data_IF_304170340406
#
_entry.id   IF_304170340406
#
_cell.length_a   1.000
_cell.length_b   1.000
_cell.length_c   1.000
_cell.angle_alpha   90.00
_cell.angle_beta   90.00
_cell.angle_gamma   90.00
#
_symmetry.space_group_name_H-M   'P 1'
#
loop_
_entity.id
_entity.type
_entity.pdbx_description
1 polymer ?
#
# COMPACT_ATOMS: atom_id res chain seq x y z
N UNK A 1 7.82 26.75 4.32
CA UNK A 1 6.31 25.66 4.52
C UNK A 1 6.64 25.56 3.28
N UNK A 2 7.40 24.80 2.70
CA UNK A 2 7.33 24.26 1.42
C UNK A 2 6.31 22.87 0.92
N UNK A 3 4.90 23.55 0.47
CA UNK A 3 3.67 22.21 0.11
C UNK A 3 4.92 21.83 -1.25
N UNK A 4 5.46 20.69 -1.17
CA UNK A 4 5.44 19.38 -1.86
C UNK A 4 4.21 19.37 -3.30
N UNK A 5 4.57 19.49 -4.36
CA UNK A 5 3.95 19.65 -4.87
C UNK A 5 3.46 17.89 -5.34
N UNK A 6 1.44 17.76 -4.98
CA UNK A 6 0.74 16.91 -5.12
C UNK A 6 0.55 17.03 -6.38
N UNK A 7 0.99 16.12 -7.88
CA UNK A 7 1.12 15.99 -9.11
C UNK A 7 -0.51 14.89 -9.22
N UNK A 8 -1.17 15.43 -9.67
CA UNK A 8 -2.23 14.69 -10.28
C UNK A 8 -1.66 13.98 -11.73
N UNK A 9 -1.86 12.89 -11.54
CA UNK A 9 -1.10 11.80 -13.16
C UNK A 9 -2.57 11.75 -13.87
N UNK A 10 -1.90 13.33 -14.52
CA UNK A 10 -2.51 13.09 -16.18
C UNK A 10 -2.18 12.04 -16.95
N UNK A 11 -2.30 10.93 -16.97
CA UNK A 11 -1.73 9.28 -17.88
C UNK A 11 -3.10 9.78 -18.01
N UNK A 12 -3.45 9.56 -19.32
CA UNK A 12 -4.26 9.01 -20.16
C UNK A 12 -5.42 8.10 -19.30
N UNK A 13 -6.52 8.52 -18.61
CA UNK A 13 -7.54 7.62 -17.95
C UNK A 13 -8.26 6.84 -19.32
N UNK A 14 -7.36 5.45 -19.52
CA UNK A 14 -8.32 4.30 -20.11
C UNK A 14 -9.12 4.30 -18.92
N UNK A 15 -10.02 5.03 -19.17
CA UNK A 15 -11.67 4.39 -18.58
C UNK A 15 -12.07 3.37 -19.09
N UNK A 16 -11.70 2.42 -19.18
CA UNK A 16 -12.16 1.40 -19.80
C UNK A 16 -13.42 0.74 -19.08
N UNK A 17 -14.77 1.69 -19.89
CA UNK A 17 -15.76 1.19 -19.86
C UNK A 17 -16.46 -0.13 -19.35
N UNK A 18 -15.60 -0.82 -18.66
CA UNK A 18 -15.27 -2.61 -17.84
C UNK A 18 -16.18 -2.11 -17.02
N UNK A 19 -17.13 -2.92 -17.13
CA UNK A 19 -18.04 -3.90 -16.23
C UNK A 19 -18.11 -3.33 -15.05
N UNK A 20 -19.11 -2.69 -14.11
CA UNK A 20 -19.37 -2.21 -13.31
C UNK A 20 -19.49 -3.39 -12.15
N UNK A 21 -19.15 -4.38 -12.38
CA UNK A 21 -19.20 -5.82 -11.32
C UNK A 21 -17.93 -6.24 -11.26
N UNK A 22 -16.74 -5.55 -11.24
CA UNK A 22 -15.19 -5.99 -11.23
C UNK A 22 -15.07 -5.57 -10.13
N UNK A 23 -14.27 -6.47 -9.07
CA UNK A 23 -13.45 -6.02 -8.08
C UNK A 23 -12.31 -5.21 -8.04
N UNK A 24 -12.16 -4.06 -8.00
CA UNK A 24 -11.41 -3.09 -8.05
C UNK A 24 -9.83 -2.85 -6.81
N UNK A 25 -8.81 -3.37 -7.38
CA UNK A 25 -7.95 -3.32 -6.04
C UNK A 25 -6.96 -2.22 -6.07
N UNK A 26 -6.59 -1.72 -5.06
CA UNK A 26 -5.59 -0.74 -4.63
C UNK A 26 -4.52 -0.99 -4.17
N UNK A 27 -3.07 -0.41 -4.49
CA UNK A 27 -1.69 -1.21 -3.50
C UNK A 27 -1.25 0.10 -2.97
N UNK A 28 -1.11 0.18 -2.09
CA UNK A 28 -0.36 1.52 -1.31
C UNK A 28 1.52 0.95 -1.18
N UNK A 29 1.94 1.57 -1.60
CA UNK A 29 3.67 1.10 -1.87
C UNK A 29 4.40 2.00 -1.54
N UNK A 30 5.56 2.33 -1.02
CA UNK A 30 6.60 3.59 -1.33
C UNK A 30 7.77 2.62 -1.39
N UNK A 31 8.64 3.53 -2.10
CA UNK A 31 9.89 2.99 -2.76
C UNK A 31 11.14 4.46 -2.28
N UNK A 32 12.36 4.17 -2.24
CA UNK A 32 13.43 4.97 -2.41
C UNK A 32 14.07 5.09 -3.62
N UNK A 33 14.02 6.22 -3.79
CA UNK A 33 14.59 7.42 -5.06
C UNK A 33 16.00 7.66 -4.88
N UNK A 34 17.50 7.12 -4.62
CA UNK A 34 18.50 7.57 -4.56
C UNK A 34 19.07 8.85 -5.66
N UNK A 35 18.94 10.06 -5.02
CA UNK A 35 19.68 11.16 -5.77
C UNK A 35 21.25 11.44 -5.67
N UNK A 36 21.78 12.08 -7.02
CA UNK A 36 22.93 12.24 -6.81
C UNK A 36 23.41 13.85 -6.99
N UNK A 37 24.06 14.09 -6.34
CA UNK A 37 24.07 15.62 -6.05
C UNK A 37 23.51 16.13 -4.87
N UNK A 38 23.08 17.88 -4.94
CA UNK A 38 22.90 18.42 -4.05
C UNK A 38 21.13 18.55 -4.73
N UNK A 39 20.06 17.86 -4.49
CA UNK A 39 19.14 18.20 -5.31
C UNK A 39 17.65 18.51 -4.09
N UNK A 40 17.20 19.77 -4.32
CA UNK A 40 15.72 20.41 -3.68
C UNK A 40 15.18 19.13 -2.69
N UNK A 41 15.29 19.40 -1.54
CA UNK A 41 14.17 18.46 -0.83
C UNK A 41 14.64 17.23 -0.32
N UNK A 42 15.80 16.54 -1.32
CA UNK A 42 16.69 15.65 -1.24
C UNK A 42 16.70 15.00 -0.09
N UNK A 43 16.67 14.12 1.33
CA UNK A 43 17.13 14.00 2.72
C UNK A 43 17.74 12.72 2.69
N UNK A 44 19.14 12.74 3.64
CA UNK A 44 19.84 11.22 4.12
C UNK A 44 18.68 10.56 4.82
N UNK A 45 18.71 8.87 4.90
CA UNK A 45 17.70 7.91 4.82
C UNK A 45 19.02 7.02 5.66
N UNK A 46 18.47 7.12 7.12
CA UNK A 46 19.51 5.76 8.08
C UNK A 46 18.63 4.70 7.21
N UNK A 47 17.87 4.06 7.31
CA UNK A 47 17.37 2.83 6.65
C UNK A 47 18.38 2.09 5.22
N UNK A 48 17.67 3.02 4.09
CA UNK A 48 18.50 3.02 2.93
C UNK A 48 20.16 2.88 3.09
N UNK A 49 20.12 4.30 3.91
CA UNK A 49 21.77 4.37 3.96
C UNK A 49 22.17 5.71 2.81
N UNK A 50 21.81 6.32 2.26
CA UNK A 50 21.61 6.61 1.33
C UNK A 50 21.36 8.40 1.32
N UNK A 51 21.42 9.24 0.49
CA UNK A 51 20.47 10.45 0.54
C UNK A 51 19.35 10.53 -0.47
N UNK A 52 18.31 10.47 -0.37
CA UNK A 52 16.68 10.37 -1.26
C UNK A 52 15.95 10.97 -1.27
N UNK A 53 14.98 10.95 -1.93
CA UNK A 53 13.62 10.79 -1.93
C UNK A 53 12.56 9.77 -1.68
N UNK A 54 11.87 9.34 -1.05
CA UNK A 54 10.64 8.48 -0.34
C UNK A 54 9.28 8.73 -1.17
N UNK A 55 9.15 8.29 -2.23
CA UNK A 55 7.63 8.60 -2.98
C UNK A 55 6.92 7.91 -2.21
N UNK A 56 5.25 8.08 -2.26
CA UNK A 56 4.40 7.26 -1.74
C UNK A 56 3.24 7.25 -3.42
N UNK A 57 3.12 5.78 -3.32
CA UNK A 57 2.12 5.50 -4.70
C UNK A 57 0.86 4.92 -4.25
N UNK A 58 -0.01 5.09 -5.22
CA UNK A 58 -1.10 4.24 -4.96
C UNK A 58 -1.53 3.65 -6.26
N UNK A 59 -1.19 2.21 -6.45
CA UNK A 59 -1.52 1.37 -7.47
C UNK A 59 -3.02 0.63 -8.04
N UNK A 60 -3.60 0.71 -9.09
CA UNK A 60 -4.32 0.06 -9.53
C UNK A 60 -3.62 -1.80 -9.85
N UNK A 61 -5.16 -2.39 -9.85
CA UNK A 61 -4.89 -3.75 -10.09
C UNK A 61 -4.09 -4.19 -11.19
N UNK A 62 -4.00 -3.06 -12.30
CA UNK A 62 -3.10 -3.63 -13.63
C UNK A 62 -1.76 -2.96 -13.77
N UNK A 63 -1.50 -2.23 -12.02
CA UNK A 63 0.37 -2.09 -12.05
C UNK A 63 0.10 -0.17 -12.30
N UNK A 64 -0.81 0.15 -12.85
CA UNK A 64 -0.93 1.66 -12.94
C UNK A 64 -0.87 2.76 -12.00
N UNK A 65 -0.22 3.46 -12.02
CA UNK A 65 -0.57 4.81 -10.99
C UNK A 65 -1.55 5.52 -10.92
N UNK A 66 -2.17 5.33 -10.04
CA UNK A 66 -3.54 6.04 -9.85
C UNK A 66 -3.43 7.61 -8.79
N UNK A 67 -2.37 7.59 -8.19
CA UNK A 67 -1.80 8.77 -7.38
C UNK A 67 -0.09 8.42 -6.71
N UNK A 68 0.81 9.73 -7.28
CA UNK A 68 1.72 9.57 -6.09
C UNK A 68 1.89 10.71 -5.51
N UNK A 69 2.78 10.75 -4.16
CA UNK A 69 3.24 12.34 -3.65
C UNK A 69 4.93 12.02 -3.82
N UNK A 70 5.81 13.00 -4.03
CA UNK A 70 6.96 12.92 -3.67
C UNK A 70 7.34 13.04 -2.00
N UNK A 71 8.22 12.63 -1.54
CA UNK A 71 7.74 12.81 -0.11
C UNK A 71 9.86 13.05 0.10
N UNK A 72 10.27 13.90 0.91
CA UNK A 72 11.69 13.86 1.30
C UNK A 72 11.96 12.38 2.03
N UNK A 73 13.34 12.39 2.01
CA UNK A 73 13.97 10.53 2.17
C UNK A 73 13.79 10.00 3.62
N UNK A 74 13.90 11.02 4.35
CA UNK A 74 13.35 10.60 6.02
C UNK A 74 12.70 10.95 6.90
N UNK A 75 11.17 10.74 5.73
CA UNK A 75 10.06 10.40 6.30
C UNK A 75 9.73 8.82 6.69
N UNK A 76 8.83 8.36 7.20
CA UNK A 76 8.47 6.86 7.34
C UNK A 76 7.49 6.80 6.29
N UNK A 77 7.83 5.35 6.13
CA UNK A 77 6.96 4.81 4.97
C UNK A 77 5.09 5.30 4.68
N UNK A 78 4.55 5.25 5.55
CA UNK A 78 3.14 5.50 5.83
C UNK A 78 2.91 7.05 6.25
N UNK A 79 3.82 7.73 6.25
CA UNK A 79 3.88 9.50 6.65
C UNK A 79 3.16 10.07 5.67
N UNK A 80 1.79 11.11 5.76
CA UNK A 80 0.92 11.76 4.78
C UNK A 80 0.35 10.61 3.51
N UNK A 81 -0.09 9.32 4.42
CA UNK A 81 -1.10 7.83 3.33
C UNK A 81 -2.09 8.69 3.02
N UNK A 82 -2.64 9.73 3.85
CA UNK A 82 -4.10 9.93 3.90
C UNK A 82 -4.60 10.87 2.71
N UNK A 83 -3.13 11.95 2.65
CA UNK A 83 -3.24 12.60 1.29
C UNK A 83 -3.26 11.94 0.26
N UNK A 84 -2.90 10.65 0.32
CA UNK A 84 -2.37 9.63 -1.19
C UNK A 84 -3.48 9.07 -1.55
N UNK A 85 -4.00 8.52 -0.47
CA UNK A 85 -4.95 7.26 -0.76
C UNK A 85 -6.97 7.74 -0.84
N UNK A 86 -7.02 8.49 -0.16
CA UNK A 86 -8.23 9.19 0.50
C UNK A 86 -9.06 10.19 -0.82
N UNK A 87 -8.49 10.72 -1.79
CA UNK A 87 -8.87 11.08 -3.16
C UNK A 87 -9.02 10.28 -4.40
N UNK A 88 -7.96 8.80 -4.03
CA UNK A 88 -8.64 7.54 -4.38
C UNK A 88 -9.60 6.90 -4.41
N UNK A 89 -9.66 6.71 -2.97
CA UNK A 89 -11.14 5.75 -2.50
C UNK A 89 -12.11 6.76 -2.93
N UNK A 90 -12.06 8.30 -2.98
CA UNK A 90 -13.55 9.07 -3.43
C UNK A 90 -13.67 9.11 -4.64
N UNK A 91 -13.00 9.13 -5.54
CA UNK A 91 -12.76 8.24 -6.90
C UNK A 91 -13.21 7.29 -7.01
N UNK A 92 -12.79 6.02 -6.39
CA UNK A 92 -14.13 5.09 -6.78
C UNK A 92 -15.41 4.88 -5.83
N UNK A 93 -15.82 5.47 -5.13
CA UNK A 93 -16.55 5.46 -4.28
C UNK A 93 -17.98 5.48 -5.33
N UNK A 94 -19.25 4.28 -5.32
CA UNK A 94 -19.75 4.52 -5.91
C UNK A 94 -19.89 3.91 -7.20
N UNK A 95 -18.77 3.82 -7.82
CA UNK A 95 -17.72 3.53 -9.46
C UNK A 95 -17.85 2.08 -9.34
N UNK A 96 -17.60 1.49 -8.16
CA UNK A 96 -17.19 0.35 -7.93
C UNK A 96 -17.89 -0.72 -6.86
N UNK A 97 -18.35 -2.30 -7.19
CA UNK A 97 -19.29 -2.58 -6.48
C UNK A 97 -18.07 -3.03 -5.12
N UNK A 98 -16.79 -2.88 -5.69
CA UNK A 98 -16.33 -3.84 -4.11
C UNK A 98 -14.73 -3.05 -4.19
N UNK A 99 -13.98 -2.34 -3.68
CA UNK A 99 -12.78 -1.93 -3.63
C UNK A 99 -11.99 -2.85 -2.49
N UNK A 100 -10.51 -3.30 -2.97
CA UNK A 100 -9.76 -4.12 -2.06
C UNK A 100 -8.60 -3.10 -1.87
N UNK A 101 -8.07 -3.10 -0.54
CA UNK A 101 -6.77 -2.45 -0.28
C UNK A 101 -5.81 -3.68 0.22
N UNK A 102 -4.50 -2.94 -0.47
CA UNK A 102 -3.61 -3.36 -0.17
C UNK A 102 -2.40 -3.06 0.08
N UNK A 103 -1.62 -3.03 1.19
CA UNK A 103 -0.15 -2.61 1.85
C UNK A 103 0.56 -3.99 2.58
N UNK A 104 2.12 -3.25 3.00
CA UNK A 104 2.84 -3.64 3.38
C UNK A 104 3.01 -3.54 5.18
N UNK A 105 3.79 -3.98 5.77
CA UNK A 105 3.63 -3.39 6.88
C UNK A 105 3.70 -2.15 7.38
N UNK A 106 4.59 -1.37 6.98
CA UNK A 106 4.53 -0.13 7.17
C UNK A 106 3.26 0.85 7.31
N UNK A 107 2.19 -0.27 6.44
CA UNK A 107 1.34 0.59 6.61
C UNK A 107 -0.18 0.12 7.83
N UNK A 108 0.95 -1.02 8.35
CA UNK A 108 -0.36 -1.83 9.39
C UNK A 108 -0.53 -0.51 10.89
N UNK A 109 -1.54 0.49 10.26
CA UNK A 109 -1.43 1.58 11.28
C UNK A 109 -3.26 2.23 11.48
N UNK A 110 -3.98 1.90 12.76
CA UNK A 110 -4.92 1.87 13.04
C UNK A 110 -5.88 2.79 12.87
N UNK A 111 -5.12 3.80 12.20
CA UNK A 111 -5.80 5.33 11.45
C UNK A 111 -6.12 4.31 9.73
N UNK A 112 -5.19 3.64 9.03
CA UNK A 112 -5.45 3.40 7.97
C UNK A 112 -6.59 2.53 8.16
N UNK A 113 -6.75 1.34 9.42
CA UNK A 113 -8.11 0.35 9.49
C UNK A 113 -9.11 1.14 9.57
N UNK A 114 -8.93 2.00 10.46
CA UNK A 114 -10.47 2.67 10.86
C UNK A 114 -10.76 3.49 9.67
N UNK A 115 -10.03 4.02 8.33
CA UNK A 115 -10.87 4.38 7.08
C UNK A 115 -11.05 3.47 6.34
N UNK A 116 -10.77 2.28 6.54
CA UNK A 116 -10.65 1.08 5.39
C UNK A 116 -11.94 0.88 5.82
N UNK A 117 -12.55 0.17 7.13
CA UNK A 117 -13.05 -0.20 7.42
C UNK A 117 -14.60 0.97 7.35
N UNK A 118 -14.69 2.45 7.95
CA UNK A 118 -15.38 3.29 7.93
C UNK A 118 -16.01 3.52 6.02
N UNK A 119 -15.32 3.09 4.92
CA UNK A 119 -15.50 3.07 3.61
C UNK A 119 -15.95 1.84 3.06
N UNK A 120 -16.04 0.94 4.19
CA UNK A 120 -16.23 -0.49 3.77
C UNK A 120 -15.85 -1.45 2.96
N UNK A 121 -14.33 -0.87 2.95
CA UNK A 121 -13.72 -1.46 2.11
C UNK A 121 -12.34 -2.69 2.56
N UNK A 122 -12.64 -3.78 1.79
CA UNK A 122 -11.97 -4.89 2.49
C UNK A 122 -10.31 -5.05 1.79
N UNK A 123 -9.93 -5.50 3.23
CA UNK A 123 -7.92 -4.84 3.37
C UNK A 123 -7.25 -6.47 3.31
N UNK A 124 -6.04 -6.23 2.57
CA UNK A 124 -4.45 -7.01 3.16
C UNK A 124 -3.71 -6.35 3.54
N UNK A 125 -3.39 -5.97 4.93
CA UNK A 125 -2.31 -5.55 5.30
C UNK A 125 -1.31 -6.55 5.58
N UNK A 126 0.03 -6.94 5.48
CA UNK A 126 1.11 -7.05 6.18
C UNK A 126 1.31 -6.76 7.88
N UNK A 127 1.27 -7.40 8.56
CA UNK A 127 1.43 -7.41 9.88
C UNK A 127 3.30 -7.42 10.31
N UNK A 128 3.68 -6.51 10.96
CA UNK A 128 5.10 -6.48 10.97
C UNK A 128 5.34 -7.79 11.83
N UNK A 129 6.64 -8.57 11.54
CA UNK A 129 6.80 -10.10 12.25
C UNK A 129 7.00 -9.57 13.60
N UNK A 130 6.56 -10.44 14.43
CA UNK A 130 7.16 -10.08 16.00
C UNK A 130 7.02 -11.71 16.21
N UNK A 131 7.57 -11.88 17.98
CA UNK A 131 7.71 -13.39 18.25
C UNK A 131 6.52 -13.81 18.55
N UNK A 132 5.62 -12.83 19.50
CA UNK A 132 4.59 -13.47 19.78
C UNK A 132 3.53 -13.91 18.59
N UNK A 133 3.61 -13.22 17.40
CA UNK A 133 2.82 -13.29 16.30
C UNK A 133 3.32 -14.96 15.73
N UNK A 134 4.70 -14.96 16.17
CA UNK A 134 5.70 -16.42 15.09
C UNK A 134 5.52 -17.16 16.09
N UNK A 135 4.94 -17.41 17.57
CA UNK A 135 5.00 -18.31 18.35
C UNK A 135 3.43 -18.90 17.95
N UNK A 136 2.89 -17.92 18.08
CA UNK A 136 1.02 -18.37 18.10
C UNK A 136 0.68 -19.00 16.95
N UNK A 137 1.16 -18.26 15.43
CA UNK A 137 1.04 -19.26 14.21
C UNK A 137 1.61 -20.07 14.23
N UNK A 138 2.97 -20.35 14.87
CA UNK A 138 3.83 -21.65 14.29
C UNK A 138 3.94 -22.95 13.96
N UNK A 139 2.70 -23.38 14.49
CA UNK A 139 1.72 -24.44 14.17
C UNK A 139 1.78 -24.59 12.85
N UNK A 140 1.64 -23.25 12.07
CA UNK A 140 0.81 -23.01 10.58
C UNK A 140 2.15 -22.88 9.90
N UNK A 141 2.90 -22.58 10.61
CA UNK A 141 4.03 -22.36 9.71
C UNK A 141 5.06 -23.47 9.46
N UNK A 142 4.62 -24.63 9.66
CA UNK A 142 5.43 -25.75 9.95
C UNK A 142 5.24 -26.19 8.34
N UNK A 143 6.11 -26.14 7.62
CA UNK A 143 5.80 -26.96 6.06
C UNK A 143 5.95 -28.45 6.18
N UNK A 144 4.97 -28.91 6.12
CA UNK A 144 4.88 -30.47 5.70
C UNK A 144 6.12 -30.93 5.04
N UNK A 145 7.12 -31.66 5.36
CA UNK A 145 8.14 -32.60 4.21
C UNK A 145 7.08 -33.25 3.10
N UNK A 146 7.65 -33.18 1.76
CA UNK A 146 7.13 -33.46 0.77
C UNK A 146 6.32 -32.38 0.01
N UNK A 147 5.36 -32.95 -0.79
CA UNK A 147 5.16 -32.01 -1.99
C UNK A 147 3.16 -31.71 -1.39
N UNK A 148 3.10 -30.34 -1.20
CA UNK A 148 2.18 -29.59 -0.72
C UNK A 148 1.11 -30.42 -1.21
N UNK A 149 -0.06 -30.46 -0.22
CA UNK A 149 -1.25 -31.49 -0.61
C UNK A 149 -1.79 -30.56 -1.67
N UNK A 150 -3.10 -30.66 -2.59
CA UNK A 150 -3.77 -30.72 -3.41
C UNK A 150 -4.66 -29.40 -2.98
N UNK A 151 -5.16 -29.56 -1.70
CA UNK A 151 -6.42 -29.07 -0.86
C UNK A 151 -5.71 -28.20 -0.07
N UNK A 152 -5.82 -26.89 -0.35
CA UNK A 152 -5.76 -25.56 0.51
C UNK A 152 -6.66 -25.75 1.71
N UNK A 153 -6.62 -25.93 2.97
CA UNK A 153 -7.18 -26.53 3.49
C UNK A 153 -7.27 -24.73 4.70
N UNK A 154 -8.84 -24.54 4.20
CA UNK A 154 -9.35 -23.01 5.11
C UNK A 154 -9.21 -23.37 6.58
N UNK A 155 -8.44 -22.71 7.13
CA UNK A 155 -8.31 -22.87 8.75
C UNK A 155 -9.27 -21.26 9.23
N UNK A 156 -10.73 -21.89 9.66
CA UNK A 156 -10.83 -20.65 10.16
C UNK A 156 -10.60 -20.20 11.61
N UNK A 157 -10.06 -19.39 11.83
CA UNK A 157 -9.51 -19.16 13.04
C UNK A 157 -10.68 -18.59 14.04
N UNK A 158 -11.56 -18.96 14.63
CA UNK A 158 -12.32 -19.18 15.73
C UNK A 158 -11.83 -17.67 17.06
#
# INVERSE_FOLDING_TARGET
MLLSPIFPANGSTRCTTGDRRRPSSSTLDSSESPTYGEQEGSAYNGHFGCTCYHPLFVFNQFGDVERCALRTGNVHSAARWRAVLEPVIVRYRGSVKHLYFRGDAAFANPEIYELLEAEQIAYTIRLPANDVLQRRIGCLLKRPVGRPPHEVTNVRLT
#
